data_IF_725309987878
#
_entry.id   IF_725309987878
#
_cell.length_a   1.000
_cell.length_b   1.000
_cell.length_c   1.000
_cell.angle_alpha   90.00
_cell.angle_beta   90.00
_cell.angle_gamma   90.00
#
_symmetry.space_group_name_H-M   'P 1'
#
loop_
_entity.id
_entity.type
_entity.pdbx_description
1 polymer ?
#
# COMPACT_ATOMS: atom_id res chain seq x y z
N UNK A 1 -36.93 33.26 -43.65
CA UNK A 1 -35.53 33.64 -44.94
C UNK A 1 -34.66 33.90 -43.66
N UNK A 2 -33.44 32.85 -44.12
CA UNK A 2 -32.36 32.98 -43.53
C UNK A 2 -31.32 34.18 -43.48
N UNK A 3 -30.75 34.05 -42.61
CA UNK A 3 -28.89 34.18 -42.30
C UNK A 3 -28.15 34.51 -41.00
N UNK A 4 -27.67 33.42 -40.64
CA UNK A 4 -26.24 33.00 -40.57
C UNK A 4 -25.25 34.00 -40.17
N UNK A 5 -24.44 33.75 -39.71
CA UNK A 5 -23.52 34.03 -38.55
C UNK A 5 -22.66 34.00 -36.97
N UNK A 6 -22.29 33.22 -36.61
CA UNK A 6 -20.59 32.86 -36.85
C UNK A 6 -19.93 33.58 -35.65
N UNK A 7 -19.03 32.25 -34.61
CA UNK A 7 -18.23 32.84 -34.23
C UNK A 7 -17.88 34.04 -33.00
N UNK A 8 -17.73 33.81 -32.06
CA UNK A 8 -16.79 32.77 -31.51
C UNK A 8 -17.10 32.54 -30.04
N UNK A 9 -16.95 30.78 -29.94
CA UNK A 9 -16.80 30.52 -28.58
C UNK A 9 -15.34 30.25 -28.79
N UNK A 10 -14.50 30.96 -28.03
CA UNK A 10 -12.80 31.02 -27.25
C UNK A 10 -13.14 29.53 -26.46
N UNK A 11 -13.28 28.53 -26.66
CA UNK A 11 -12.46 27.37 -26.11
C UNK A 11 -10.98 27.73 -25.70
N UNK A 12 -10.44 28.37 -25.04
CA UNK A 12 -9.55 27.83 -24.37
C UNK A 12 -8.77 26.57 -24.24
N UNK A 13 -8.59 25.46 -25.20
CA UNK A 13 -8.21 24.26 -25.14
C UNK A 13 -6.41 24.59 -24.13
N UNK A 14 -7.00 24.46 -23.30
CA UNK A 14 -5.33 24.52 -22.18
C UNK A 14 -4.75 23.15 -22.56
N UNK A 15 -4.25 23.39 -23.23
CA UNK A 15 -3.30 22.22 -23.72
C UNK A 15 -2.45 21.43 -21.79
N UNK A 16 -2.64 20.68 -21.48
CA UNK A 16 -2.32 20.26 -20.22
C UNK A 16 -1.45 19.26 -20.91
N UNK A 17 0.04 19.69 -20.95
CA UNK A 17 1.23 18.53 -21.30
C UNK A 17 1.76 17.98 -19.85
N UNK A 18 0.82 18.02 -18.79
CA UNK A 18 1.32 17.01 -17.79
C UNK A 18 0.16 15.65 -17.28
N UNK A 19 1.22 14.76 -17.22
CA UNK A 19 0.52 13.54 -16.68
C UNK A 19 0.15 13.96 -15.13
N UNK A 20 -1.45 13.59 -15.03
CA UNK A 20 -1.49 13.70 -13.18
C UNK A 20 -2.10 12.36 -12.97
N UNK A 21 -1.34 11.78 -12.37
CA UNK A 21 -1.61 10.47 -11.73
C UNK A 21 -2.80 10.89 -10.85
N UNK A 22 -3.83 10.31 -10.66
CA UNK A 22 -4.82 9.75 -10.17
C UNK A 22 -5.23 8.27 -9.58
N UNK A 23 -5.42 8.08 -8.07
CA UNK A 23 -5.53 7.00 -7.60
C UNK A 23 -7.20 6.94 -7.28
N UNK A 24 -8.41 6.87 -7.60
CA UNK A 24 -9.52 6.58 -7.19
C UNK A 24 -10.02 5.47 -6.47
N UNK A 25 -10.81 5.57 -5.80
CA UNK A 25 -11.10 4.54 -4.53
C UNK A 25 -12.34 4.84 -3.92
N UNK A 26 -13.29 3.93 -3.67
CA UNK A 26 -14.66 4.11 -3.01
C UNK A 26 -14.57 3.56 -1.91
N UNK A 27 -14.49 4.40 -0.31
CA UNK A 27 -14.62 3.65 1.11
C UNK A 27 -13.22 2.58 1.27
N UNK A 28 -11.92 2.44 0.64
CA UNK A 28 -10.83 1.47 0.86
C UNK A 28 -9.72 2.52 0.90
N UNK A 29 -8.90 2.77 2.07
CA UNK A 29 -8.07 3.05 2.27
C UNK A 29 -6.50 2.02 1.79
N UNK A 30 -6.67 0.74 1.88
CA UNK A 30 -5.59 -0.04 1.68
C UNK A 30 -4.83 0.41 0.40
N UNK A 31 -3.54 -0.36 0.87
CA UNK A 31 -2.35 0.07 -0.26
C UNK A 31 -2.52 -1.33 -1.16
N UNK A 32 -1.46 -1.49 -1.81
CA UNK A 32 -0.91 -2.67 -2.90
C UNK A 32 -1.76 -3.99 -1.87
N UNK A 33 -2.29 -4.80 -2.84
CA UNK A 33 -2.55 -6.00 -2.46
C UNK A 33 -1.09 -6.96 -2.61
N UNK A 34 -0.62 -7.24 -1.05
CA UNK A 34 0.60 -7.67 -0.87
C UNK A 34 0.18 -9.13 -0.07
N UNK A 35 0.78 -10.43 -0.55
CA UNK A 35 1.07 -11.39 -0.62
C UNK A 35 2.01 -12.21 0.09
N UNK A 36 2.03 -13.72 0.91
CA UNK A 36 3.24 -14.21 1.39
C UNK A 36 2.52 -15.89 0.47
N UNK A 37 3.43 -16.26 -0.27
CA UNK A 37 3.11 -17.67 -0.62
C UNK A 37 4.27 -18.48 -0.93
N UNK A 38 4.26 -19.65 -0.84
CA UNK A 38 4.93 -20.80 -1.42
C UNK A 38 5.99 -20.29 -2.60
N UNK A 39 5.69 -19.86 -3.31
CA UNK A 39 6.18 -19.17 -5.00
C UNK A 39 6.17 -18.10 -4.92
N UNK A 40 5.87 -17.32 -4.20
CA UNK A 40 6.26 -15.40 -4.41
C UNK A 40 7.24 -15.41 -3.31
N UNK A 41 8.55 -14.49 -4.12
CA UNK A 41 9.25 -14.11 -3.81
C UNK A 41 9.09 -12.71 -3.22
N UNK A 42 8.99 -12.60 -2.21
CA UNK A 42 7.88 -11.25 -1.75
C UNK A 42 9.45 -9.99 -1.47
N UNK A 43 10.19 -10.91 -0.71
CA UNK A 43 11.51 -9.84 -1.29
C UNK A 43 11.98 -9.19 -2.46
N UNK A 44 12.39 -9.95 -3.06
CA UNK A 44 12.48 -9.77 -4.86
C UNK A 44 11.34 -8.65 -5.04
N UNK A 45 10.20 -8.93 -4.76
CA UNK A 45 9.20 -8.20 -5.59
C UNK A 45 8.98 -6.61 -4.71
N UNK A 46 9.08 -6.59 -3.23
CA UNK A 46 8.85 -5.69 -2.81
C UNK A 46 9.87 -5.02 -2.35
N UNK A 47 11.22 -5.25 -2.40
CA UNK A 47 12.25 -4.11 -2.31
C UNK A 47 13.74 -4.79 -2.74
N UNK A 48 13.32 -5.74 -4.11
CA UNK A 48 14.45 -5.93 -4.93
C UNK A 48 15.34 -6.74 -4.59
N UNK A 49 15.40 -7.44 -3.70
CA UNK A 49 16.03 -8.36 -2.38
C UNK A 49 15.84 -9.84 -2.42
N UNK A 50 16.18 -11.04 -2.83
CA UNK A 50 15.66 -12.07 -2.98
C UNK A 50 15.66 -12.73 -1.49
N UNK A 51 14.38 -13.42 -0.89
CA UNK A 51 14.28 -13.94 0.19
C UNK A 51 14.95 -14.78 0.81
N UNK A 52 15.63 -15.12 1.41
CA UNK A 52 16.75 -15.73 2.10
C UNK A 52 16.09 -17.34 2.27
N UNK A 53 17.51 -18.09 2.30
CA UNK A 53 17.15 -19.79 2.57
C UNK A 53 16.24 -19.65 3.90
N UNK A 54 16.84 -18.63 4.92
CA UNK A 54 16.60 -19.03 6.39
C UNK A 54 14.41 -18.65 6.11
N UNK A 55 14.62 -17.40 5.75
CA UNK A 55 13.01 -17.15 5.43
C UNK A 55 12.02 -18.39 4.87
N UNK A 56 12.63 -19.29 3.35
CA UNK A 56 12.13 -20.07 2.97
C UNK A 56 12.14 -21.58 3.60
N UNK A 57 13.38 -21.52 4.23
CA UNK A 57 13.57 -22.60 5.81
C UNK A 57 12.27 -22.75 6.83
N UNK A 58 12.09 -21.07 6.82
CA UNK A 58 11.00 -21.45 7.99
C UNK A 58 9.31 -21.03 7.79
N UNK A 59 8.79 -21.01 6.22
CA UNK A 59 7.69 -20.98 5.79
C UNK A 59 7.21 -22.57 4.77
N UNK A 60 8.24 -23.07 4.66
CA UNK A 60 7.77 -24.06 4.10
C UNK A 60 6.88 -25.54 4.74
N UNK A 61 7.35 -26.05 6.39
CA UNK A 61 6.67 -26.02 6.70
C UNK A 61 4.71 -25.65 6.78
N UNK A 62 4.96 -24.17 6.72
CA UNK A 62 3.08 -23.72 7.09
C UNK A 62 2.79 -24.11 5.67
N UNK A 63 3.15 -23.59 4.72
CA UNK A 63 2.76 -23.96 3.27
C UNK A 63 2.33 -25.01 2.47
N UNK A 64 3.01 -26.14 3.18
CA UNK A 64 3.14 -27.77 2.97
C UNK A 64 1.64 -28.09 3.68
N UNK A 65 1.48 -27.51 4.88
CA UNK A 65 0.21 -28.06 5.78
C UNK A 65 -0.76 -26.96 4.94
N UNK A 66 -0.75 -26.20 4.89
CA UNK A 66 -1.81 -25.17 3.45
C UNK A 66 -2.51 -25.87 2.59
N UNK A 67 -1.61 -26.66 1.78
CA UNK A 67 -1.61 -27.27 0.69
C UNK A 67 -2.23 -28.80 0.89
N UNK A 68 -2.12 -29.56 2.09
CA UNK A 68 -2.95 -30.48 2.71
C UNK A 68 -3.75 -30.10 2.51
N UNK A 69 -4.08 -29.08 3.24
CA UNK A 69 -5.43 -28.57 4.05
C UNK A 69 -6.61 -28.17 3.11
N UNK A 70 -5.79 -27.74 1.86
CA UNK A 70 -6.16 -26.91 0.74
C UNK A 70 -6.91 -28.35 -0.50
N UNK A 71 -6.32 -29.53 0.17
CA UNK A 71 -6.26 -30.78 -1.24
C UNK A 71 -7.44 -31.38 0.15
N UNK A 72 -7.69 -31.38 0.86
CA UNK A 72 -8.70 -31.95 1.76
C UNK A 72 -9.90 -31.33 1.43
N UNK A 73 -9.68 -29.95 1.00
CA UNK A 73 -11.02 -28.64 0.89
C UNK A 73 -11.49 -28.57 2.10
N UNK A 74 -10.71 -28.35 2.65
CA UNK A 74 -10.84 -27.78 4.52
C UNK A 74 -10.99 -26.15 4.24
N UNK A 75 -12.46 -25.64 4.92
CA UNK A 75 -12.49 -24.18 5.94
C UNK A 75 -11.33 -23.82 6.49
N UNK A 76 -11.18 -22.46 6.24
CA UNK A 76 -10.26 -21.91 7.30
C UNK A 76 -10.93 -21.31 8.86
N UNK A 77 -12.60 -22.15 8.88
CA UNK A 77 -12.98 -21.99 10.29
C UNK A 77 -12.59 -23.72 10.71
N UNK A 78 -12.35 -24.31 10.07
CA UNK A 78 -11.77 -25.50 10.41
C UNK A 78 -10.43 -26.24 11.00
N UNK A 79 -9.33 -25.33 10.83
CA UNK A 79 -8.00 -25.20 11.30
C UNK A 79 -8.13 -24.92 12.50
N UNK A 80 -7.76 -25.76 13.47
CA UNK A 80 -7.54 -25.62 14.69
C UNK A 80 -6.60 -24.90 15.08
N UNK A 81 -6.11 -24.00 15.79
CA UNK A 81 -5.42 -23.34 16.40
C UNK A 81 -4.15 -22.40 15.34
N UNK A 82 -5.19 -22.12 13.99
CA UNK A 82 -4.44 -21.49 13.12
C UNK A 82 -3.66 -20.39 13.48
N UNK A 83 -4.21 -19.43 14.48
CA UNK A 83 -3.06 -18.35 14.93
C UNK A 83 -1.71 -19.09 15.08
N UNK A 84 -1.80 -20.17 16.08
CA UNK A 84 -0.06 -20.49 16.21
C UNK A 84 0.47 -21.78 15.35
N UNK A 85 -0.13 -22.02 14.54
CA UNK A 85 0.00 -22.81 13.68
C UNK A 85 0.59 -21.85 12.47
N UNK A 86 -0.17 -21.01 11.90
CA UNK A 86 0.27 -20.39 10.79
C UNK A 86 -0.13 -18.76 10.95
N UNK A 87 -0.49 -18.16 11.57
CA UNK A 87 -0.65 -16.45 11.65
C UNK A 87 0.79 -15.94 12.26
N UNK A 88 1.03 -16.79 13.65
CA UNK A 88 2.01 -16.18 13.98
C UNK A 88 3.29 -16.32 13.57
N UNK A 89 3.75 -18.01 12.92
CA UNK A 89 5.20 -18.60 12.08
C UNK A 89 5.21 -17.47 11.40
N UNK A 90 4.34 -17.55 10.39
CA UNK A 90 4.36 -17.27 9.12
C UNK A 90 4.65 -15.30 9.25
N UNK A 91 4.12 -14.92 10.38
CA UNK A 91 4.36 -13.31 10.54
C UNK A 91 5.70 -12.55 11.01
N UNK A 92 6.49 -14.10 12.29
CA UNK A 92 7.27 -13.97 12.17
C UNK A 92 8.81 -14.14 11.32
N UNK A 93 8.26 -15.22 10.51
CA UNK A 93 9.15 -15.61 9.28
C UNK A 93 9.52 -14.05 8.14
N UNK A 94 8.29 -13.38 8.15
CA UNK A 94 8.37 -11.96 7.48
C UNK A 94 9.06 -10.99 8.06
N UNK A 95 8.64 -10.67 9.76
CA UNK A 95 9.51 -9.95 10.60
C UNK A 95 10.99 -10.18 9.85
N UNK A 96 11.61 -11.15 10.58
CA UNK A 96 12.87 -11.59 10.24
C UNK A 96 13.47 -11.29 9.05
N UNK A 97 12.94 -11.85 8.47
CA UNK A 97 13.28 -11.72 6.80
C UNK A 97 13.25 -10.12 6.66
N UNK A 98 12.64 -9.27 6.77
CA UNK A 98 12.54 -7.60 6.59
C UNK A 98 13.34 -6.73 7.43
N UNK A 99 13.93 -7.26 8.79
CA UNK A 99 15.49 -7.03 9.19
C UNK A 99 16.43 -7.57 8.55
N UNK A 100 16.50 -8.73 8.17
CA UNK A 100 17.76 -9.14 7.59
C UNK A 100 18.04 -8.54 6.20
N UNK A 101 16.87 -7.99 5.54
CA UNK A 101 17.05 -7.13 4.16
C UNK A 101 17.62 -6.09 4.57
N UNK A 102 16.76 -5.05 5.82
CA UNK A 102 17.00 -3.71 6.14
C UNK A 102 18.70 -3.93 6.44
N UNK A 103 18.76 -4.70 7.17
CA UNK A 103 20.63 -4.70 7.36
C UNK A 103 21.64 -4.52 6.34
N UNK A 104 21.30 -5.69 5.35
CA UNK A 104 21.93 -5.92 4.42
C UNK A 104 21.91 -4.81 3.76
N UNK A 105 20.69 -4.10 2.96
CA UNK A 105 20.63 -2.23 2.60
C UNK A 105 19.71 -1.62 3.13
N UNK A 106 20.44 -0.07 3.29
CA UNK A 106 19.89 0.73 3.68
C UNK A 106 19.17 1.44 2.97
N UNK A 107 18.39 1.22 1.76
CA UNK A 107 17.67 1.38 0.66
C UNK A 107 16.33 0.67 1.04
N UNK A 108 16.24 -0.42 1.64
CA UNK A 108 14.79 -1.74 1.80
C UNK A 108 13.88 -0.39 2.68
N UNK A 109 13.83 0.25 3.40
CA UNK A 109 12.75 0.90 3.85
C UNK A 109 12.07 1.97 2.86
N UNK A 110 13.04 2.40 1.83
CA UNK A 110 12.21 2.97 0.87
C UNK A 110 11.80 2.55 -0.33
N UNK A 111 12.08 1.57 -0.66
CA UNK A 111 11.75 0.71 -1.78
C UNK A 111 10.50 -0.34 -1.29
N UNK A 112 10.50 -0.82 -0.19
CA UNK A 112 9.16 -1.29 0.38
C UNK A 112 7.82 -0.23 0.57
N UNK A 113 8.31 1.22 1.12
CA UNK A 113 6.99 2.40 1.08
C UNK A 113 6.48 2.39 -0.86
N UNK A 114 7.91 2.58 -1.66
CA UNK A 114 7.40 2.67 -3.09
C UNK A 114 7.02 1.08 -3.43
N UNK A 115 6.86 0.46 -3.18
CA UNK A 115 6.67 -0.94 -3.42
C UNK A 115 5.12 -0.79 -3.20
N UNK A 116 4.50 -0.39 -1.82
CA UNK A 116 3.11 -0.32 -1.59
C UNK A 116 2.42 0.45 -1.90
N UNK A 117 2.87 1.91 -2.07
CA UNK A 117 1.98 3.00 -2.49
C UNK A 117 2.29 3.54 -3.64
N UNK A 118 3.13 2.59 -4.76
CA UNK A 118 3.69 3.16 -5.95
C UNK A 118 4.65 4.34 -5.85
N UNK A 119 5.67 4.74 -7.23
CA UNK A 119 6.95 5.16 -7.18
C UNK A 119 6.26 6.44 -8.17
N UNK A 120 5.39 6.65 -8.84
CA UNK A 120 5.16 8.02 -9.39
C UNK A 120 4.21 8.88 -7.93
N UNK A 121 4.05 10.10 -8.82
CA UNK A 121 3.89 10.75 -7.61
C UNK A 121 2.26 11.06 -8.26
N UNK A 122 1.07 10.88 -7.36
CA UNK A 122 -0.42 11.03 -7.68
C UNK A 122 -1.40 11.39 -6.27
N UNK A 123 -2.30 12.15 -6.93
CA UNK A 123 -3.64 12.54 -5.77
C UNK A 123 -4.49 10.91 -5.86
N UNK A 124 -4.56 10.54 -4.28
CA UNK A 124 -5.46 9.70 -4.06
C UNK A 124 -7.33 10.08 -3.79
N UNK A 125 -7.72 10.28 -4.24
CA UNK A 125 -9.23 10.22 -3.95
C UNK A 125 -10.09 9.31 -3.67
N UNK A 126 -10.32 9.60 -2.18
CA UNK A 126 -11.25 8.53 -1.60
C UNK A 126 -13.00 9.22 -1.29
N UNK A 127 -13.64 8.66 -1.87
CA UNK A 127 -15.35 8.83 -1.36
C UNK A 127 -15.59 7.75 0.00
N UNK A 128 -16.06 8.85 0.88
CA UNK A 128 -16.48 8.52 2.43
C UNK A 128 -18.19 8.40 2.42
N UNK A 129 -18.91 7.63 1.72
CA UNK A 129 -20.40 7.86 1.93
C UNK A 129 -21.02 8.53 2.87
N UNK A 130 -20.70 7.45 3.88
CA UNK A 130 -21.44 7.68 4.69
C UNK A 130 -21.35 8.55 5.99
N UNK A 131 -20.24 9.02 5.83
CA UNK A 131 -19.81 10.89 6.03
C UNK A 131 -20.20 11.94 4.68
N UNK A 132 -20.52 11.88 4.02
CA UNK A 132 -20.66 12.50 2.76
C UNK A 132 -19.10 13.60 2.25
N UNK A 133 -18.36 12.59 2.18
CA UNK A 133 -17.07 13.35 2.16
C UNK A 133 -16.18 12.54 1.13
N UNK A 134 -15.77 13.53 0.43
CA UNK A 134 -14.69 12.98 -0.25
C UNK A 134 -13.19 13.70 0.19
N UNK A 135 -12.17 12.86 0.12
CA UNK A 135 -10.77 12.81 0.68
C UNK A 135 -10.07 12.89 -0.12
N UNK A 136 -8.99 13.69 -0.16
CA UNK A 136 -7.80 13.91 -1.14
C UNK A 136 -6.66 14.08 -0.76
N UNK A 137 -5.48 12.78 -1.07
CA UNK A 137 -4.30 12.76 -0.44
C UNK A 137 -3.53 13.18 -1.73
N UNK A 138 -2.50 13.44 -0.91
CA UNK A 138 -0.90 14.34 -2.21
C UNK A 138 0.19 13.46 -1.83
N UNK A 139 0.30 12.22 -2.82
CA UNK A 139 1.44 11.54 -2.39
C UNK A 139 2.42 12.26 -3.38
N UNK A 140 3.08 13.46 -3.41
CA UNK A 140 4.24 13.77 -3.99
C UNK A 140 5.54 14.33 -3.72
N UNK A 141 6.26 12.67 -4.07
CA UNK A 141 7.47 11.65 -3.63
C UNK A 141 8.71 12.65 -4.61
N UNK A 142 8.56 12.51 -6.12
CA UNK A 142 9.31 13.16 -6.92
C UNK A 142 9.08 15.11 -7.65
N UNK A 143 8.49 15.95 -6.28
CA UNK A 143 8.58 17.38 -6.78
C UNK A 143 7.46 17.26 -8.01
N UNK A 144 6.59 16.41 -8.60
CA UNK A 144 6.00 16.57 -9.97
C UNK A 144 4.45 17.50 -9.92
N UNK A 145 3.79 17.07 -9.00
CA UNK A 145 1.98 17.43 -8.67
C UNK A 145 2.36 19.18 -8.24
N UNK A 146 1.58 19.35 -9.06
CA UNK A 146 1.02 20.68 -8.93
C UNK A 146 1.97 21.74 -9.38
N UNK A 147 2.61 21.55 -10.38
CA UNK A 147 3.88 22.57 -10.96
C UNK A 147 3.02 23.97 -11.65
N UNK A 148 3.75 24.69 -11.15
CA UNK A 148 3.23 26.08 -11.91
C UNK A 148 3.03 26.25 -13.44
N UNK A 149 2.10 26.38 -14.42
CA UNK A 149 1.99 26.35 -15.72
C UNK A 149 2.57 27.99 -15.67
N UNK A 150 3.41 27.70 -17.04
CA UNK A 150 3.80 29.38 -17.31
C UNK A 150 3.44 30.61 -17.11
N UNK A 151 1.66 30.30 -17.08
CA UNK A 151 0.98 31.62 -17.07
C UNK A 151 -0.29 31.12 -15.86
N UNK A 152 0.13 30.80 -14.60
CA UNK A 152 -0.75 29.85 -13.56
C UNK A 152 0.08 29.99 -12.18
N UNK A 153 -0.05 30.57 -11.39
CA UNK A 153 0.01 30.02 -9.84
C UNK A 153 -0.83 29.04 -9.80
N UNK A 154 -0.11 27.85 -9.00
CA UNK A 154 -0.61 26.94 -8.43
C UNK A 154 -1.66 27.41 -7.46
N UNK A 155 -3.03 26.76 -6.86
CA UNK A 155 -4.11 27.46 -6.19
C UNK A 155 -3.57 26.79 -4.43
N UNK A 156 -2.30 25.65 -4.75
CA UNK A 156 -2.03 25.28 -3.28
C UNK A 156 -0.47 24.58 -3.62
N UNK A 157 0.27 24.74 -2.63
CA UNK A 157 1.64 24.41 -2.73
C UNK A 157 1.32 22.91 -2.12
N UNK A 158 1.92 21.83 -2.94
CA UNK A 158 1.91 20.81 -2.52
C UNK A 158 3.39 19.63 -1.86
N UNK A 159 3.51 19.63 -0.59
CA UNK A 159 5.00 19.71 -0.39
C UNK A 159 5.50 18.31 -0.50
N UNK A 160 7.36 18.39 -1.09
CA UNK A 160 7.32 16.77 -1.22
C UNK A 160 7.41 16.58 0.31
N UNK A 161 6.92 14.98 -0.22
CA UNK A 161 7.00 13.87 1.06
C UNK A 161 8.17 13.14 1.31
N UNK A 162 8.61 12.97 2.52
CA UNK A 162 9.72 12.11 2.94
C UNK A 162 9.26 10.49 3.03
N UNK A 163 10.30 10.34 1.69
CA UNK A 163 10.80 8.68 2.10
C UNK A 163 11.42 7.97 3.22
N UNK A 164 11.30 7.06 3.63
CA UNK A 164 11.49 6.84 4.97
C UNK A 164 12.74 6.19 4.30
N UNK A 165 13.79 6.59 5.68
CA UNK A 165 15.45 5.67 5.09
C UNK A 165 15.88 4.80 6.40
N UNK A 166 15.30 4.94 7.54
CA UNK A 166 15.21 3.93 8.41
C UNK A 166 14.06 2.95 8.74
N UNK A 167 14.04 1.80 8.78
CA UNK A 167 13.00 1.27 9.77
C UNK A 167 13.55 1.29 11.25
N UNK A 168 12.32 1.84 11.95
CA UNK A 168 12.61 1.90 13.54
C UNK A 168 11.79 0.94 14.05
N UNK A 169 10.83 0.00 13.37
CA UNK A 169 10.04 -1.02 14.24
C UNK A 169 9.65 -1.97 13.33
N UNK A 170 9.84 -3.51 13.44
CA UNK A 170 8.66 -4.45 13.11
C UNK A 170 8.19 -5.23 13.91
N UNK A 171 7.02 -5.32 14.50
CA UNK A 171 6.94 -6.21 15.45
C UNK A 171 5.21 -6.73 15.51
N UNK A 172 4.75 -7.47 16.30
CA UNK A 172 3.72 -7.78 16.42
C UNK A 172 2.66 -6.48 16.69
N UNK A 173 1.29 -6.15 16.20
CA UNK A 173 0.54 -5.82 17.52
C UNK A 173 0.13 -6.07 18.57
N UNK A 174 0.16 -5.11 19.64
CA UNK A 174 -0.51 -5.69 20.94
C UNK A 174 -1.42 -6.41 20.95
N UNK A 175 -1.49 -7.37 21.72
CA UNK A 175 -2.69 -8.36 21.75
C UNK A 175 -3.72 -8.86 20.36
N UNK A 176 -2.73 -9.34 18.80
CA UNK A 176 -3.21 -9.65 17.96
C UNK A 176 -2.15 -11.02 17.90
N UNK A 177 -2.70 -11.48 16.80
CA UNK A 177 -2.00 -12.84 16.46
C UNK A 177 -1.77 -12.90 15.06
N UNK A 178 -2.02 -11.85 14.22
CA UNK A 178 -2.36 -11.66 13.14
C UNK A 178 -2.06 -10.69 12.17
N UNK A 179 -1.77 -9.36 13.19
CA UNK A 179 -1.19 -8.79 12.41
C UNK A 179 0.23 -7.73 13.18
N UNK A 180 1.31 -7.48 12.62
CA UNK A 180 1.87 -6.77 12.58
C UNK A 180 2.39 -5.46 12.21
N UNK A 181 2.71 -4.43 12.61
CA UNK A 181 2.91 -2.90 12.24
C UNK A 181 4.63 -2.84 12.53
N UNK A 182 4.47 -1.74 11.43
CA UNK A 182 5.56 -1.18 10.68
C UNK A 182 5.98 0.12 10.89
N UNK A 183 6.93 0.29 11.71
CA UNK A 183 6.95 1.81 12.16
C UNK A 183 8.64 2.57 11.19
N UNK A 184 8.43 3.16 10.38
CA UNK A 184 9.66 3.64 9.83
C UNK A 184 9.77 5.59 10.03
N UNK A 185 10.87 5.75 9.76
CA UNK A 185 11.00 7.49 10.08
C UNK A 185 10.34 8.07 8.82
N UNK A 186 10.33 9.35 9.19
CA UNK A 186 9.15 10.25 8.66
C UNK A 186 8.10 10.15 8.81
N UNK A 187 7.38 9.61 9.56
CA UNK A 187 6.31 9.49 9.76
C UNK A 187 5.39 8.42 9.22
N UNK A 188 5.75 7.42 8.64
CA UNK A 188 5.34 6.30 7.86
C UNK A 188 5.20 5.12 9.29
N UNK A 189 3.59 4.57 9.16
CA UNK A 189 3.30 3.46 9.58
C UNK A 189 2.60 2.71 9.54
N UNK A 190 2.79 1.66 9.09
CA UNK A 190 1.88 0.87 8.49
C UNK A 190 1.19 -0.45 9.49
N UNK A 191 0.68 -1.09 8.94
CA UNK A 191 -0.47 -2.57 9.92
C UNK A 191 -0.25 -3.62 8.61
N UNK A 192 0.26 -4.62 9.05
CA UNK A 192 -0.17 -6.06 8.00
C UNK A 192 -0.75 -6.70 8.60
N UNK A 193 -2.32 -6.83 8.23
CA UNK A 193 -3.05 -8.10 8.76
C UNK A 193 -3.26 -9.03 7.97
N UNK A 194 -2.55 -10.02 8.33
CA UNK A 194 -3.30 -11.52 7.49
C UNK A 194 -4.95 -11.72 7.78
N UNK A 195 -5.06 -11.68 6.44
CA UNK A 195 -6.43 -12.19 6.02
C UNK A 195 -6.62 -12.98 4.90
N UNK A 196 -8.22 -13.72 4.81
CA UNK A 196 -8.02 -14.56 3.98
C UNK A 196 -9.63 -14.42 3.49
N UNK A 197 -9.24 -13.99 2.40
CA UNK A 197 -10.99 -13.74 1.09
C UNK A 197 -11.43 -14.91 0.88
N UNK A 198 -10.94 -16.44 0.97
CA UNK A 198 -11.42 -17.39 0.49
C UNK A 198 -12.25 -18.19 2.10
N UNK A 199 -13.38 -18.49 2.07
CA UNK A 199 -13.69 -19.51 2.90
C UNK A 199 -13.17 -20.63 2.84
N UNK A 200 -12.32 -21.47 1.51
CA UNK A 200 -11.74 -22.54 1.54
C UNK A 200 -10.48 -22.34 1.59
N UNK A 201 -9.38 -22.95 2.26
CA UNK A 201 -7.71 -22.85 2.51
C UNK A 201 -7.26 -22.76 1.40
N UNK A 202 -6.22 -21.62 1.37
CA UNK A 202 -5.65 -21.51 -0.02
C UNK A 202 -3.69 -21.19 0.52
N UNK A 203 -2.94 -22.06 -0.24
CA UNK A 203 -1.50 -21.81 0.47
C UNK A 203 -1.02 -20.68 -0.45
N UNK A 204 -1.63 -19.57 -0.06
CA UNK A 204 -1.05 -17.97 -0.18
C UNK A 204 -2.10 -17.10 0.35
N UNK A 205 -1.06 -15.93 1.45
CA UNK A 205 -2.09 -15.30 2.41
C UNK A 205 -1.96 -13.98 1.86
N UNK A 206 -2.94 -12.80 2.45
CA UNK A 206 -3.56 -11.33 1.48
C UNK A 206 -2.89 -10.98 3.14
N UNK A 207 -1.97 -9.75 3.20
CA UNK A 207 -2.12 -9.01 4.22
C UNK A 207 -3.12 -8.34 3.66
N UNK A 208 -4.24 -7.46 4.54
CA UNK A 208 -4.61 -6.38 4.38
C UNK A 208 -4.04 -5.43 4.86
N UNK A 209 -3.16 -4.34 4.32
CA UNK A 209 -2.17 -3.19 4.75
C UNK A 209 -2.71 -2.04 4.87
N UNK A 210 -2.50 -1.81 5.73
CA UNK A 210 -3.29 -0.26 6.14
C UNK A 210 -2.21 0.90 6.60
N UNK A 211 -2.04 2.25 6.15
CA UNK A 211 -1.88 3.19 6.54
C UNK A 211 -2.30 3.35 8.17
N UNK A 212 -1.12 3.49 9.28
CA UNK A 212 -1.62 4.05 10.87
C UNK A 212 -1.50 5.21 10.86
N UNK A 213 -0.16 5.89 10.13
CA UNK A 213 0.03 7.49 9.84
C UNK A 213 0.93 7.25 8.77
N UNK A 214 0.59 8.88 8.44
CA UNK A 214 1.45 8.95 7.17
C UNK A 214 2.47 10.33 7.43
N UNK A 215 3.51 10.78 6.79
CA UNK A 215 4.10 12.12 7.05
C UNK A 215 3.38 13.33 7.03
N UNK A 216 3.61 14.21 7.65
CA UNK A 216 2.75 15.27 7.39
C UNK A 216 2.90 15.75 6.27
N UNK A 217 3.71 15.91 5.30
CA UNK A 217 3.50 16.74 3.57
C UNK A 217 2.63 15.62 3.01
N UNK A 218 1.89 14.75 3.52
CA UNK A 218 1.09 13.97 2.75
C UNK A 218 -0.11 15.18 3.16
N UNK A 219 -0.56 15.68 2.19
CA UNK A 219 -1.80 16.97 2.17
C UNK A 219 -2.90 16.01 2.33
N UNK A 220 -4.13 16.28 3.41
CA UNK A 220 -5.19 15.78 3.45
C UNK A 220 -6.57 17.13 3.32
N UNK A 221 -7.12 16.56 1.90
CA UNK A 221 -7.91 17.68 1.52
C UNK A 221 -9.46 17.28 1.45
N UNK A 222 -10.36 17.89 2.50
CA UNK A 222 -11.63 17.56 3.10
C UNK A 222 -12.97 18.24 1.58
N UNK A 223 -13.17 17.80 1.23
CA UNK A 223 -13.92 18.00 0.15
C UNK A 223 -16.24 17.23 0.41
N UNK A 224 -16.47 18.10 1.38
CA UNK A 224 -18.06 17.95 1.77
C UNK A 224 -18.73 17.52 0.31
N UNK A 225 -20.08 17.39 0.39
CA UNK A 225 -20.90 16.43 -0.32
C UNK A 225 -22.23 17.61 0.40
N UNK A 226 -22.56 18.65 -0.92
CA UNK A 226 -23.18 19.28 -0.95
C UNK A 226 -24.60 18.39 -0.81
#
# INVERSE_FOLDING_TARGET
LKKNGTGHNTQHQVCLQSEIGLSIKHNHDAVKHSRLSYKLDFGNEWFDMPCSDEYWNAVEPIFNFLKQEKDNGTKWSEIGNKSQNVYIPLLQAFIDEVNRANEKDNTMPRKMIEYLIGIEDYYKVVSKDSKRLTMIHTFNMHDTLNKPAKNKVSAITVPIVKLPTRLVALEFKPNSDNTVEMYLDNGWQLSFRIHNASTKVEPSLKFDVQFISMPIEVLNIECKWN
#
